data_IF_638329046072
#
_entry.id   IF_638329046072
#
_cell.length_a   1.000
_cell.length_b   1.000
_cell.length_c   1.000
_cell.angle_alpha   90.00
_cell.angle_beta   90.00
_cell.angle_gamma   90.00
#
_symmetry.space_group_name_H-M   'P 1'
#
loop_
_entity.id
_entity.type
_entity.pdbx_description
1 polymer ?
#
# COMPACT_ATOMS: atom_id res chain seq x y z
N UNK A 1 11.84 2.85 3.02
CA UNK A 1 11.08 1.56 4.52
C UNK A 1 10.91 2.29 5.08
N UNK A 2 11.45 3.24 5.88
CA UNK A 2 11.42 3.90 7.37
C UNK A 2 10.48 5.12 7.07
N UNK A 3 9.80 5.75 6.55
CA UNK A 3 8.33 6.50 6.74
C UNK A 3 7.33 5.67 7.52
N UNK A 4 6.70 4.63 6.92
CA UNK A 4 5.99 3.23 7.32
C UNK A 4 6.45 2.89 8.47
N UNK A 5 7.66 2.89 8.61
CA UNK A 5 7.73 2.08 9.98
C UNK A 5 7.65 3.05 11.28
N UNK A 6 8.24 4.31 11.11
CA UNK A 6 8.25 5.27 11.73
C UNK A 6 6.83 6.03 12.28
N UNK A 7 5.40 5.99 10.83
CA UNK A 7 4.61 6.49 11.06
C UNK A 7 3.55 5.17 12.29
N UNK A 8 4.01 3.60 11.87
CA UNK A 8 3.26 2.74 12.93
C UNK A 8 4.10 2.51 14.16
N UNK A 9 5.31 3.23 14.66
CA UNK A 9 6.04 3.53 15.77
C UNK A 9 5.20 4.68 16.64
N UNK A 10 5.01 6.10 15.95
CA UNK A 10 4.28 6.74 16.85
C UNK A 10 2.62 6.84 17.00
N UNK A 11 2.01 5.62 16.16
CA UNK A 11 0.78 5.50 16.15
C UNK A 11 1.03 4.48 17.37
N UNK A 12 1.76 3.64 17.42
CA UNK A 12 1.80 2.55 18.66
C UNK A 12 2.26 3.62 20.07
N UNK A 13 3.53 4.70 20.25
CA UNK A 13 3.47 5.40 21.33
C UNK A 13 2.54 6.69 21.24
N UNK A 14 0.90 6.22 20.74
CA UNK A 14 -0.45 6.68 21.38
C UNK A 14 -0.69 8.12 20.73
N UNK A 15 0.15 8.48 19.96
CA UNK A 15 0.16 9.92 19.14
C UNK A 15 -1.44 10.31 17.83
N UNK A 16 -2.15 10.64 17.80
CA UNK A 16 -2.83 11.21 17.38
C UNK A 16 -2.57 11.02 15.33
N UNK A 17 -3.68 10.36 15.13
CA UNK A 17 -3.93 10.51 13.61
C UNK A 17 -3.49 11.39 12.40
N UNK A 18 -4.24 12.65 13.21
CA UNK A 18 -3.96 14.02 12.78
C UNK A 18 -2.46 14.56 12.92
N UNK A 19 -1.82 14.56 13.53
CA UNK A 19 -0.56 14.66 14.16
C UNK A 19 0.38 14.01 13.12
N UNK A 20 -0.04 12.52 13.24
CA UNK A 20 1.35 11.88 12.29
C UNK A 20 0.78 12.13 10.84
N UNK A 21 0.03 12.33 10.36
CA UNK A 21 -0.31 12.45 9.11
C UNK A 21 0.09 13.37 8.57
N UNK A 22 0.38 14.93 9.47
CA UNK A 22 0.78 16.14 8.90
C UNK A 22 2.02 16.32 8.85
N UNK A 23 2.68 15.44 10.42
CA UNK A 23 4.26 15.44 10.31
C UNK A 23 5.09 14.67 9.35
N UNK A 24 4.71 13.56 9.17
CA UNK A 24 5.39 12.67 8.13
C UNK A 24 4.40 12.98 6.55
N UNK A 25 3.83 14.04 6.33
CA UNK A 25 3.11 14.29 5.39
C UNK A 25 2.19 12.82 4.13
N UNK A 26 1.83 11.90 4.81
CA UNK A 26 0.98 10.95 4.84
C UNK A 26 -0.14 11.04 5.23
N UNK A 27 -0.67 10.62 3.42
CA UNK A 27 -2.43 10.79 3.57
C UNK A 27 -3.48 10.09 4.72
N UNK A 28 -4.53 10.30 5.27
CA UNK A 28 -5.28 9.04 6.21
C UNK A 28 -5.08 8.12 5.29
N UNK A 29 -5.60 8.12 3.74
CA UNK A 29 -5.81 6.59 3.37
C UNK A 29 -4.22 5.94 3.72
N UNK A 30 -3.14 6.11 3.43
CA UNK A 30 -2.62 5.82 3.80
C UNK A 30 -2.02 5.12 4.73
N UNK A 31 -2.08 5.92 5.93
CA UNK A 31 -2.20 5.33 7.12
C UNK A 31 -2.85 3.96 7.46
N UNK A 32 -3.95 4.13 7.04
CA UNK A 32 -5.09 3.36 6.91
C UNK A 32 -4.67 2.45 6.47
N UNK A 33 -4.37 2.07 5.19
CA UNK A 33 -3.67 0.91 4.42
C UNK A 33 -2.47 0.56 5.35
N UNK A 34 -1.33 1.47 5.76
CA UNK A 34 -0.22 0.77 6.72
C UNK A 34 -1.04 -0.19 8.20
N UNK A 35 -1.85 0.33 8.86
CA UNK A 35 -2.69 -0.20 9.78
C UNK A 35 -3.15 -1.93 9.27
N UNK A 36 -3.53 -1.92 8.35
CA UNK A 36 -4.37 -3.47 7.86
C UNK A 36 -3.11 -4.21 7.09
N UNK A 37 -2.48 -3.41 6.44
CA UNK A 37 -1.27 -4.13 6.21
C UNK A 37 -0.29 -5.03 7.36
N UNK A 38 -0.24 -4.01 8.18
CA UNK A 38 -0.07 -4.26 9.45
C UNK A 38 -0.37 -5.43 10.57
N UNK A 39 -1.70 -5.31 10.43
CA UNK A 39 -2.72 -5.89 11.40
C UNK A 39 -2.70 -7.42 10.18
N UNK A 40 -2.80 -7.65 8.84
CA UNK A 40 -2.77 -9.05 8.55
C UNK A 40 -1.04 -9.58 8.18
N UNK A 41 -0.39 -8.80 8.64
CA UNK A 41 1.32 -9.60 8.96
C UNK A 41 1.33 -10.01 10.42
N UNK A 42 2.48 -11.52 10.47
CA UNK A 42 2.33 -11.62 11.75
C UNK A 42 3.59 -11.37 12.30
N UNK A 43 3.82 -11.32 13.64
CA UNK A 43 4.63 -10.24 14.54
C UNK A 43 5.92 -11.05 13.93
N UNK A 44 6.88 -10.06 13.10
CA UNK A 44 8.38 -10.41 12.63
C UNK A 44 8.19 -10.73 11.00
N UNK A 45 7.10 -9.96 10.28
CA UNK A 45 7.03 -9.85 9.05
C UNK A 45 7.17 -8.52 8.79
N UNK A 46 8.61 -8.00 7.85
CA UNK A 46 8.52 -6.83 7.43
C UNK A 46 7.60 -7.26 5.87
N UNK A 47 6.73 -6.19 5.86
CA UNK A 47 5.56 -6.02 4.65
C UNK A 47 6.43 -6.27 3.43
N UNK A 48 6.51 -7.25 3.26
CA UNK A 48 7.72 -7.41 1.23
C UNK A 48 6.26 -6.95 0.60
N UNK A 49 7.11 -5.45 -0.17
CA UNK A 49 6.07 -4.39 -0.88
C UNK A 49 6.14 -5.67 -1.77
N UNK A 50 5.15 -5.83 -2.42
CA UNK A 50 4.87 -6.81 -4.05
C UNK A 50 5.23 -5.28 -5.03
N UNK A 51 6.67 -5.38 -5.27
CA UNK A 51 6.89 -4.64 -6.59
C UNK A 51 6.23 -5.27 -7.73
N UNK A 52 5.23 -4.44 -7.89
CA UNK A 52 4.77 -4.97 -9.38
C UNK A 52 3.36 -6.07 -9.21
N UNK A 53 2.68 -5.30 -9.54
CA UNK A 53 1.50 -5.98 -10.12
C UNK A 53 0.57 -4.94 -11.12
N UNK A 54 1.70 -4.43 -12.30
CA UNK A 54 1.00 -4.35 -13.23
C UNK A 54 1.02 -6.15 -13.96
N UNK A 55 -0.18 -6.60 -13.39
CA UNK A 55 -0.71 -7.59 -14.35
C UNK A 55 -1.16 -7.25 -15.90
N UNK A 56 -0.39 -7.90 -16.65
CA UNK A 56 -0.49 -8.28 -18.08
C UNK A 56 -1.93 -7.93 -18.28
N UNK A 57 -2.76 -6.48 -18.89
CA UNK A 57 -4.04 -7.07 -18.80
C UNK A 57 -3.92 -8.14 -20.53
N UNK A 58 -4.62 -8.91 -20.15
CA UNK A 58 -4.66 -9.80 -21.66
C UNK A 58 -5.42 -8.96 -22.78
N UNK A 59 -5.10 -8.21 -23.02
CA UNK A 59 -5.73 -7.78 -24.50
C UNK A 59 -5.29 -8.69 -25.30
N UNK A 60 -6.84 -9.14 -25.59
CA UNK A 60 -7.41 -10.48 -26.68
C UNK A 60 -6.48 -9.39 -28.18
N UNK A 61 -6.02 -10.28 -28.73
CA UNK A 61 -6.11 -9.34 -30.23
C UNK A 61 -7.36 -9.41 -30.90
N UNK A 62 -7.62 -8.28 -31.51
CA UNK A 62 -8.94 -7.78 -32.33
C UNK A 62 -8.80 -8.94 -33.56
N UNK A 63 -9.66 -9.73 -33.62
CA UNK A 63 -10.13 -10.37 -34.16
C UNK A 63 -10.14 -10.02 -35.62
N UNK A 64 -9.45 -10.11 -36.74
CA UNK A 64 -9.57 -9.57 -37.74
C UNK A 64 -10.66 -9.92 -38.44
N UNK A 65 -11.35 -8.68 -38.95
CA UNK A 65 -12.31 -9.22 -40.12
C UNK A 65 -11.94 -9.44 -41.49
N UNK A 66 -12.18 -10.92 -42.06
CA UNK A 66 -11.71 -11.05 -43.02
C UNK A 66 -13.21 -10.56 -43.80
N UNK A 67 -12.94 -9.59 -44.61
CA UNK A 67 -13.65 -8.86 -45.94
C UNK A 67 -13.66 -9.79 -46.84
N UNK A 68 -15.02 -10.38 -47.33
CA UNK A 68 -15.24 -11.21 -48.67
C UNK A 68 -14.68 -10.07 -49.58
#
# INVERSE_FOLDING_TARGET
>A
MEEKTRTLTLLEQGMSFICVADDLKVTRRAIYNLKHEAATLPPGTIPSRKMGSGAPRKTSPPTAKSDD
#
